data_IF_649391005680
#
_entry.id   IF_649391005680
#
_cell.length_a   1.000
_cell.length_b   1.000
_cell.length_c   1.000
_cell.angle_alpha   90.00
_cell.angle_beta   90.00
_cell.angle_gamma   90.00
#
_symmetry.space_group_name_H-M   'P 1'
#
loop_
_entity.id
_entity.type
_entity.pdbx_description
1 polymer ?
#
# COMPACT_ATOMS: atom_id res chain seq x y z
N UNK A 1 13.34 21.32 -26.54
CA UNK A 1 12.57 21.05 -26.98
C UNK A 1 13.05 19.57 -26.73
N UNK A 2 14.29 18.99 -27.30
CA UNK A 2 15.00 17.70 -27.10
C UNK A 2 15.12 16.83 -26.16
N UNK A 3 15.60 18.26 -24.96
CA UNK A 3 16.02 17.48 -23.80
C UNK A 3 14.71 17.73 -22.62
N UNK A 4 14.00 18.49 -23.05
CA UNK A 4 12.79 18.40 -22.29
C UNK A 4 11.72 16.12 -22.68
N UNK A 5 12.17 16.67 -23.61
CA UNK A 5 10.97 15.37 -24.23
C UNK A 5 11.59 13.94 -23.49
N UNK A 6 13.36 14.24 -23.64
CA UNK A 6 14.09 13.39 -23.12
C UNK A 6 13.96 13.15 -21.06
N UNK A 7 13.74 13.85 -20.87
CA UNK A 7 13.72 14.08 -19.60
C UNK A 7 12.32 13.69 -18.88
N UNK A 8 11.13 13.58 -19.79
CA UNK A 8 9.96 13.39 -19.43
C UNK A 8 9.59 11.96 -19.89
N UNK A 9 10.68 10.86 -20.99
CA UNK A 9 10.45 9.98 -21.16
C UNK A 9 11.41 9.19 -20.19
N UNK A 10 12.49 9.45 -19.77
CA UNK A 10 12.95 8.87 -18.45
C UNK A 10 12.00 9.10 -17.44
N UNK A 11 11.38 9.75 -16.73
CA UNK A 11 10.68 9.54 -16.07
C UNK A 11 9.85 8.76 -16.05
N UNK A 12 8.73 8.54 -17.31
CA UNK A 12 7.82 7.21 -17.82
C UNK A 12 8.26 6.11 -17.63
N UNK A 13 9.94 6.09 -18.35
CA UNK A 13 11.01 4.71 -17.92
C UNK A 13 10.67 4.26 -16.40
N UNK A 14 11.14 5.57 -15.40
CA UNK A 14 11.26 4.68 -13.87
C UNK A 14 10.02 4.62 -13.39
N UNK A 15 8.61 5.09 -13.65
CA UNK A 15 7.26 4.64 -13.76
C UNK A 15 6.79 2.90 -13.84
N UNK A 16 7.38 2.90 -15.45
CA UNK A 16 7.30 1.32 -16.07
C UNK A 16 7.94 0.61 -15.05
N UNK A 17 9.51 0.90 -14.62
CA UNK A 17 10.42 -0.15 -14.27
C UNK A 17 9.83 -0.51 -12.62
N UNK A 18 9.62 0.62 -11.83
CA UNK A 18 8.51 0.34 -10.72
C UNK A 18 7.36 -0.23 -11.01
N UNK A 19 6.35 -0.27 -12.12
CA UNK A 19 5.34 -1.07 -11.48
C UNK A 19 5.82 -2.42 -12.57
N UNK A 20 6.74 -2.65 -13.43
CA UNK A 20 6.66 -4.16 -13.49
C UNK A 20 7.30 -4.68 -12.38
N UNK A 21 8.00 -3.96 -11.52
CA UNK A 21 8.59 -4.52 -10.07
C UNK A 21 7.82 -5.08 -9.06
N UNK A 22 6.58 -3.69 -8.84
CA UNK A 22 5.39 -4.26 -8.19
C UNK A 22 4.66 -5.41 -8.77
N UNK A 23 4.62 -5.86 -9.29
CA UNK A 23 3.93 -6.54 -10.68
C UNK A 23 4.67 -8.16 -9.93
N UNK A 24 5.65 -7.85 -10.17
CA UNK A 24 6.14 -9.23 -9.42
C UNK A 24 6.15 -9.71 -7.85
N UNK A 25 5.53 -8.83 -7.28
CA UNK A 25 4.87 -8.83 -5.86
C UNK A 25 3.51 -8.90 -6.11
N UNK A 26 2.49 -8.96 -6.82
CA UNK A 26 1.21 -9.61 -6.83
C UNK A 26 0.99 -10.22 -7.90
N UNK A 27 1.68 -11.49 -7.94
CA UNK A 27 1.47 -12.40 -9.20
C UNK A 27 0.74 -13.85 -8.73
N UNK A 28 0.39 -13.68 -7.45
CA UNK A 28 -0.41 -15.13 -6.89
C UNK A 28 -2.17 -14.56 -7.92
N UNK A 29 -2.10 -16.48 -7.96
CA UNK A 29 -3.77 -16.54 -8.79
C UNK A 29 -4.69 -16.53 -7.65
N UNK A 30 -4.74 -16.63 -6.13
CA UNK A 30 -5.19 -16.25 -5.06
C UNK A 30 -6.04 -15.19 -4.97
N UNK A 31 -7.22 -15.38 -4.65
CA UNK A 31 -7.90 -14.32 -4.50
C UNK A 31 -7.50 -13.14 -3.70
N UNK A 32 -7.27 -11.73 -3.78
CA UNK A 32 -7.18 -10.65 -3.19
C UNK A 32 -7.91 -10.54 -1.71
N UNK A 33 -6.74 -10.27 -0.58
CA UNK A 33 -7.77 -10.23 0.99
C UNK A 33 -8.02 -11.38 1.16
N UNK A 34 -7.42 -12.76 0.54
CA UNK A 34 -7.90 -14.08 1.25
C UNK A 34 -8.12 -13.84 3.15
N UNK A 35 -8.74 -14.90 3.56
CA UNK A 35 -8.81 -15.07 4.92
C UNK A 35 -8.86 -16.44 4.96
N UNK A 36 -8.59 -16.96 6.11
CA UNK A 36 -8.76 -18.32 7.03
C UNK A 36 -8.61 -18.24 8.34
N UNK A 37 -9.22 -18.92 9.39
CA UNK A 37 -9.28 -19.20 10.75
C UNK A 37 -8.19 -19.35 11.05
N UNK A 38 -7.67 -19.04 12.48
CA UNK A 38 -7.00 -18.93 13.49
C UNK A 38 -6.19 -20.02 13.26
N UNK A 39 -6.78 -21.53 13.06
CA UNK A 39 -6.06 -22.83 13.29
C UNK A 39 -5.78 -23.57 11.73
N UNK A 40 -5.97 -22.34 10.64
CA UNK A 40 -6.01 -23.20 9.47
C UNK A 40 -5.06 -22.18 8.38
N UNK A 41 -4.08 -21.09 9.31
CA UNK A 41 -2.95 -20.47 8.69
C UNK A 41 -2.32 -21.12 7.74
N UNK A 42 -1.82 -22.00 7.69
CA UNK A 42 -0.47 -22.78 6.37
C UNK A 42 0.87 -22.26 6.28
N UNK A 43 0.78 -21.87 4.91
CA UNK A 43 2.01 -21.06 4.25
C UNK A 43 2.35 -19.36 5.17
N UNK A 44 3.42 -19.25 5.45
CA UNK A 44 3.02 -17.61 5.37
C UNK A 44 3.48 -17.25 4.41
N UNK A 45 3.19 -15.35 4.49
CA UNK A 45 3.50 -14.42 3.43
C UNK A 45 4.78 -14.42 2.60
N UNK A 46 4.94 -14.18 1.59
CA UNK A 46 5.77 -14.29 0.71
C UNK A 46 6.41 -12.88 1.11
N UNK A 47 8.14 -12.88 1.58
CA UNK A 47 8.71 -11.87 1.43
C UNK A 47 9.21 -11.11 0.67
N UNK A 48 9.59 -12.16 -0.43
CA UNK A 48 10.22 -11.21 -1.91
C UNK A 48 8.83 -10.51 -2.59
N UNK A 49 7.91 -10.81 -2.51
CA UNK A 49 6.57 -10.37 -3.08
C UNK A 49 6.75 -9.40 -2.30
N UNK A 50 6.78 -8.85 -1.07
CA UNK A 50 6.25 -7.76 -0.20
C UNK A 50 7.27 -6.85 -0.43
N UNK A 51 8.57 -7.13 -0.55
CA UNK A 51 9.84 -6.78 -0.88
C UNK A 51 9.66 -6.09 -2.92
N UNK A 52 9.42 -6.64 -3.63
CA UNK A 52 9.32 -6.33 -4.74
C UNK A 52 8.22 -5.40 -4.91
N UNK A 53 6.92 -5.29 -4.15
CA UNK A 53 5.62 -4.66 -4.02
C UNK A 53 5.96 -3.10 -3.25
N UNK A 54 6.92 -2.97 -2.10
CA UNK A 54 7.47 -1.83 -1.26
C UNK A 54 8.55 -1.39 -2.07
N UNK A 55 9.77 -1.72 -2.97
CA UNK A 55 10.32 -1.49 -3.79
C UNK A 55 10.15 -0.67 -5.01
N UNK A 56 9.05 -1.39 -5.92
CA UNK A 56 7.98 -1.02 -7.35
C UNK A 56 7.00 0.27 -6.65
N UNK A 57 6.10 0.31 -5.95
CA UNK A 57 5.31 1.22 -5.52
C UNK A 57 6.34 2.44 -5.26
N UNK A 58 7.56 2.30 -4.16
CA UNK A 58 8.32 3.30 -3.53
C UNK A 58 9.00 3.95 -4.91
N UNK A 59 9.71 3.69 -6.14
CA UNK A 59 10.23 4.01 -7.33
C UNK A 59 9.23 5.00 -7.67
N UNK A 60 8.17 4.50 -7.90
CA UNK A 60 6.58 5.17 -8.63
C UNK A 60 6.27 6.38 -7.75
N UNK A 61 6.10 5.95 -6.35
CA UNK A 61 5.88 7.42 -5.53
C UNK A 61 6.72 8.71 -5.28
N UNK A 62 7.86 8.30 -5.70
CA UNK A 62 8.65 9.42 -4.59
C UNK A 62 8.79 10.40 -6.27
N UNK A 63 8.42 10.02 -7.59
CA UNK A 63 8.07 10.36 -8.82
C UNK A 63 6.56 11.10 -9.13
N UNK A 64 5.91 10.52 -8.62
CA UNK A 64 4.46 11.00 -8.89
C UNK A 64 4.00 11.81 -7.79
N UNK A 65 4.02 11.46 -6.13
CA UNK A 65 3.35 11.91 -5.26
C UNK A 65 4.17 13.25 -4.22
N UNK A 66 3.21 14.05 -4.35
CA UNK A 66 3.95 15.05 -3.72
C UNK A 66 3.39 15.51 -2.22
N UNK A 67 2.31 14.89 -2.04
CA UNK A 67 1.41 15.08 -0.58
C UNK A 67 1.33 13.64 0.25
N UNK A 68 0.58 13.76 1.12
CA UNK A 68 0.52 12.73 2.37
C UNK A 68 1.42 12.75 3.48
N UNK A 69 0.80 11.68 4.33
CA UNK A 69 1.09 11.72 5.52
C UNK A 69 1.31 10.30 5.96
N UNK A 70 2.64 9.83 5.80
CA UNK A 70 2.79 8.30 6.20
C UNK A 70 2.72 7.38 7.00
N UNK A 71 2.77 8.89 8.06
CA UNK A 71 2.61 7.83 9.27
C UNK A 71 1.15 9.32 10.05
N UNK A 72 -0.01 9.11 9.21
CA UNK A 72 -1.18 9.82 9.63
C UNK A 72 -2.02 8.82 10.56
N UNK A 73 -2.45 9.34 11.93
CA UNK A 73 -3.13 8.84 12.48
C UNK A 73 -4.21 9.56 13.10
N UNK A 74 -5.34 9.46 12.82
CA UNK A 74 -6.71 10.23 12.51
C UNK A 74 -7.76 9.50 13.29
N UNK A 75 -7.51 8.20 13.83
CA UNK A 75 -8.87 7.79 14.88
C UNK A 75 -7.72 7.47 16.16
N UNK A 76 -9.18 7.28 16.97
CA UNK A 76 -8.80 7.29 18.48
C UNK A 76 -9.63 5.99 19.04
N UNK A 77 -9.91 4.89 18.34
CA UNK A 77 -10.71 3.75 18.69
C UNK A 77 -10.28 3.17 20.50
N UNK A 78 -11.25 2.28 21.19
CA UNK A 78 -10.96 1.87 22.26
C UNK A 78 -9.40 1.13 21.67
N UNK A 79 -8.57 1.60 22.68
CA UNK A 79 -6.75 1.17 23.09
C UNK A 79 -6.71 -0.59 22.36
N UNK A 80 -7.36 -1.16 23.52
CA UNK A 80 -7.29 -2.65 23.39
C UNK A 80 -7.75 -3.23 21.82
N UNK A 81 -8.65 -2.72 21.26
CA UNK A 81 -9.49 -3.21 19.96
C UNK A 81 -8.97 -2.71 19.23
N UNK A 82 -7.87 -1.12 18.93
CA UNK A 82 -7.10 -1.00 18.06
C UNK A 82 -5.74 -1.92 18.30
N UNK A 83 -5.40 -2.45 19.49
CA UNK A 83 -3.82 -3.12 19.30
C UNK A 83 -4.00 -4.67 19.09
N UNK A 84 -5.47 -4.66 19.24
CA UNK A 84 -6.53 -6.33 18.28
C UNK A 84 -6.23 -5.92 17.01
N UNK A 85 -6.16 -4.95 16.05
CA UNK A 85 -6.52 -5.27 14.49
C UNK A 85 -5.27 -6.42 13.95
N UNK A 86 -3.85 -6.35 15.38
CA UNK A 86 -3.01 -6.81 14.84
C UNK A 86 -3.10 -8.64 15.02
N UNK A 87 -4.31 -9.34 15.26
CA UNK A 87 -4.51 -10.69 14.76
C UNK A 87 -5.25 -10.83 13.77
N UNK A 88 -5.53 -9.72 12.50
CA UNK A 88 -5.87 -10.15 11.34
C UNK A 88 -4.13 -10.31 10.59
N UNK A 89 -2.84 -10.01 11.38
CA UNK A 89 -1.90 -10.65 10.58
C UNK A 89 -1.11 -11.76 11.40
N UNK A 90 -1.68 -11.48 13.08
CA UNK A 90 -0.59 -13.02 13.38
C UNK A 90 -1.29 -13.42 14.46
N UNK A 91 -1.93 -14.33 14.82
CA UNK A 91 -2.94 -14.80 15.97
C UNK A 91 -2.77 -16.30 16.38
N UNK A 92 -2.77 -16.26 17.37
CA UNK A 92 -2.79 -17.22 18.77
C UNK A 92 -3.34 -18.93 17.31
N UNK A 93 -2.62 -19.60 17.20
CA UNK A 93 -2.86 -20.97 16.29
C UNK A 93 -4.24 -21.79 17.36
N UNK A 94 -4.70 -21.23 18.65
CA UNK A 94 -5.69 -21.76 19.25
C UNK A 94 -6.99 -21.45 18.58
N UNK A 95 -7.86 -22.06 18.60
CA UNK A 95 -9.37 -22.19 18.23
C UNK A 95 -10.12 -21.35 18.21
N UNK A 96 -9.76 -19.85 18.42
CA UNK A 96 -10.12 -18.11 19.06
C UNK A 96 -9.06 -17.57 18.68
N UNK A 97 -8.16 -17.24 18.23
CA UNK A 97 -7.21 -16.94 18.08
C UNK A 97 -7.02 -15.24 17.03
N UNK A 98 -7.99 -15.38 15.93
CA UNK A 98 -7.73 -14.40 14.84
C UNK A 98 -8.47 -13.22 15.58
N UNK A 99 -8.50 -12.55 14.40
CA UNK A 99 -9.28 -11.15 14.77
C UNK A 99 -10.92 -11.51 14.94
N UNK A 100 -12.06 -10.44 15.75
CA UNK A 100 -13.02 -10.72 15.95
C UNK A 100 -13.69 -9.37 14.83
N UNK A 101 -14.98 -9.52 15.04
CA UNK A 101 -15.51 -8.41 14.13
C UNK A 101 -15.39 -6.99 14.54
N UNK A 102 -15.11 -6.57 15.51
CA UNK A 102 -14.77 -5.16 16.40
C UNK A 102 -13.51 -5.25 16.11
N UNK A 103 -12.78 -6.06 15.91
CA UNK A 103 -10.99 -5.76 15.07
C UNK A 103 -11.23 -5.25 13.73
N UNK A 104 -12.10 -6.15 13.17
CA UNK A 104 -12.01 -5.39 11.98
C UNK A 104 -12.55 -4.41 11.37
N UNK A 105 -13.75 -3.63 12.55
CA UNK A 105 -14.17 -3.10 12.15
C UNK A 105 -13.57 -1.40 12.26
N UNK A 106 -12.40 -1.91 13.65
CA UNK A 106 -11.47 -0.52 13.44
C UNK A 106 -10.55 -0.47 12.79
N UNK A 107 -10.23 -1.59 12.14
CA UNK A 107 -9.16 -1.60 10.93
C UNK A 107 -10.01 -1.30 9.73
N UNK A 108 -11.34 -1.20 9.43
CA UNK A 108 -12.16 -0.25 8.65
C UNK A 108 -11.87 0.98 8.87
N UNK A 109 -12.09 1.26 10.31
CA UNK A 109 -12.24 2.93 10.23
C UNK A 109 -10.80 3.73 9.89
N UNK A 110 -10.08 2.43 10.38
CA UNK A 110 -7.93 2.85 10.25
C UNK A 110 -8.27 3.20 8.85
N UNK A 111 -8.16 2.46 7.84
CA UNK A 111 -8.09 2.76 6.29
C UNK A 111 -9.57 4.38 5.42
N UNK A 112 -10.50 4.23 6.61
CA UNK A 112 -11.85 4.96 6.13
C UNK A 112 -11.17 6.27 6.11
N UNK A 113 -10.36 6.52 7.53
CA UNK A 113 -9.33 7.62 8.01
C UNK A 113 -8.54 8.54 7.04
N UNK A 114 -7.50 7.57 6.48
CA UNK A 114 -6.65 8.16 5.90
C UNK A 114 -7.05 7.95 4.07
N UNK A 115 -6.23 9.02 3.57
CA UNK A 115 -5.99 8.98 1.97
C UNK A 115 -5.00 7.76 1.30
N UNK A 116 -5.55 7.33 0.35
CA UNK A 116 -4.66 6.73 -0.34
C UNK A 116 -3.19 7.18 -0.67
N UNK A 117 -3.13 8.46 -1.10
CA UNK A 117 -1.79 9.38 -0.52
C UNK A 117 -1.19 8.80 0.36
N UNK A 118 -1.35 8.96 1.75
CA UNK A 118 -1.07 8.56 3.21
C UNK A 118 -0.74 6.93 3.35
N UNK A 119 -1.87 6.23 1.93
CA UNK A 119 -1.28 4.77 2.12
C UNK A 119 -0.52 4.39 1.29
N UNK A 120 0.02 5.11 0.42
CA UNK A 120 1.00 4.92 -0.35
C UNK A 120 2.29 5.74 0.22
N UNK A 121 2.45 6.80 1.00
CA UNK A 121 3.86 7.09 1.65
C UNK A 121 3.98 6.28 2.65
N UNK A 122 3.28 5.31 3.25
CA UNK A 122 3.45 4.16 4.11
C UNK A 122 4.36 3.24 3.84
N UNK A 123 3.72 2.74 2.51
CA UNK A 123 4.36 1.78 1.79
C UNK A 123 5.90 2.42 1.07
N UNK A 124 6.00 3.37 0.37
CA UNK A 124 7.04 3.38 0.24
C UNK A 124 8.17 3.83 1.21
N UNK A 125 7.54 4.55 2.39
CA UNK A 125 8.60 4.83 3.88
C UNK A 125 9.10 3.11 4.45
N UNK A 126 8.19 2.20 4.04
CA UNK A 126 8.35 0.71 5.06
C UNK A 126 9.85 0.42 4.25
N UNK A 127 10.37 -0.79 5.32
CA UNK A 127 11.44 -0.93 4.93
C UNK A 127 11.17 -2.55 4.17
N UNK A 128 11.67 -2.34 3.04
CA UNK A 128 11.66 -3.46 1.74
C UNK A 128 12.20 -5.04 2.29
N UNK A 129 13.11 -4.62 3.29
CA UNK A 129 13.84 -5.94 3.83
C UNK A 129 13.63 -6.29 5.34
N UNK A 130 12.29 -5.78 5.77
CA UNK A 130 11.88 -6.53 6.77
C UNK A 130 12.14 -8.00 6.90
N UNK A 131 11.95 -7.96 8.31
CA UNK A 131 12.06 -9.85 8.61
C UNK A 131 10.90 -10.45 8.46
N UNK A 132 10.73 -11.48 7.29
CA UNK A 132 10.06 -12.47 7.61
C UNK A 132 9.69 -13.06 8.31
N UNK A 133 8.15 -13.42 8.66
CA UNK A 133 7.80 -13.94 10.35
C UNK A 133 7.99 -13.20 11.18
N UNK A 134 8.19 -11.99 11.64
CA UNK A 134 8.00 -11.42 12.67
C UNK A 134 7.06 -11.28 13.30
N UNK A 135 6.75 -11.04 14.59
CA UNK A 135 6.17 -10.97 15.44
C UNK A 135 5.40 -9.48 15.02
N UNK A 136 3.99 -9.90 15.22
CA UNK A 136 3.07 -8.47 15.23
C UNK A 136 3.20 -7.28 15.84
N UNK A 137 3.85 -7.93 17.42
CA UNK A 137 4.04 -6.82 19.08
C UNK A 137 5.46 -5.97 18.33
N UNK A 138 6.39 -6.58 17.56
CA UNK A 138 7.74 -6.08 17.17
C UNK A 138 7.52 -5.08 15.52
N UNK A 139 6.32 -5.10 14.74
CA UNK A 139 6.12 -4.42 13.67
C UNK A 139 6.67 -3.00 14.09
N UNK A 140 7.53 -2.54 13.12
CA UNK A 140 7.70 -0.75 13.02
C UNK A 140 7.34 -0.27 11.82
N UNK A 141 6.64 -0.59 10.31
CA UNK A 141 6.56 -0.11 9.38
C UNK A 141 5.44 -1.12 8.34
N UNK A 142 4.79 -0.78 7.62
CA UNK A 142 3.85 -1.67 7.01
C UNK A 142 4.27 -3.12 6.32
N UNK A 143 5.33 -3.43 6.13
CA UNK A 143 5.71 -3.82 5.58
C UNK A 143 6.45 -5.20 6.72
N UNK A 144 6.90 -4.65 7.78
CA UNK A 144 7.38 -5.69 8.80
C UNK A 144 5.49 -6.32 9.60
N UNK A 145 4.85 -5.04 9.42
CA UNK A 145 3.15 -5.94 9.78
C UNK A 145 2.53 -7.02 8.77
N UNK A 146 2.97 -6.28 7.55
CA UNK A 146 1.93 -7.41 6.33
C UNK A 146 3.35 -8.78 6.36
N UNK A 147 4.12 -8.34 6.93
CA UNK A 147 4.94 -10.20 6.90
C UNK A 147 4.87 -11.02 8.25
N UNK A 148 4.17 -10.35 8.93
CA UNK A 148 4.27 -10.82 10.24
C UNK A 148 3.44 -12.15 10.61
N UNK A 149 3.27 -12.60 11.71
CA UNK A 149 3.26 -14.70 11.61
C UNK A 149 2.39 -14.31 13.47
N UNK A 150 1.60 -15.32 13.46
CA UNK A 150 1.41 -16.08 14.90
C UNK A 150 2.73 -16.72 15.39
N UNK A 151 3.05 -16.33 16.56
CA UNK A 151 4.36 -17.04 17.52
C UNK A 151 4.10 -18.12 18.69
N UNK A 152 2.42 -18.01 18.17
CA UNK A 152 1.97 -18.71 19.41
C UNK A 152 2.08 -18.60 21.12
N UNK A 153 2.96 -17.20 21.08
CA UNK A 153 3.28 -16.25 22.36
C UNK A 153 2.44 -15.58 22.45
N UNK A 154 1.72 -15.05 24.17
CA UNK A 154 0.97 -14.50 24.37
C UNK A 154 1.08 -12.66 24.03
N UNK A 155 0.15 -12.24 23.49
CA UNK A 155 0.16 -11.27 22.99
C UNK A 155 1.28 -10.35 21.99
N UNK A 156 1.84 -11.73 21.34
CA UNK A 156 2.57 -11.87 20.24
C UNK A 156 1.87 -10.55 19.03
N UNK A 157 0.22 -11.15 19.00
CA UNK A 157 -0.26 -10.94 17.87
C UNK A 157 -1.43 -9.16 18.13
N UNK A 158 -0.30 -8.62 18.99
CA UNK A 158 -1.27 -7.14 19.07
C UNK A 158 -0.30 -6.04 18.71
N UNK A 159 -0.70 -4.95 18.39
CA UNK A 159 0.02 -3.88 17.70
C UNK A 159 0.44 -3.03 19.21
N UNK A 160 2.12 -3.25 19.20
CA UNK A 160 2.34 -2.47 20.72
C UNK A 160 3.32 -1.42 20.57
N UNK A 161 4.06 -1.53 19.23
CA UNK A 161 4.84 -0.31 18.82
C UNK A 161 3.96 1.06 18.53
N UNK A 162 4.38 2.59 18.56
CA UNK A 162 3.83 3.29 18.27
C UNK A 162 3.52 3.59 16.68
N UNK A 163 4.36 3.10 16.32
CA UNK A 163 4.27 2.76 14.97
C UNK A 163 3.47 2.25 13.64
N UNK A 164 3.11 1.03 14.69
CA UNK A 164 2.19 -0.21 14.05
C UNK A 164 0.97 0.36 14.56
N UNK A 165 0.37 0.94 15.55
CA UNK A 165 -0.98 1.53 15.79
C UNK A 165 -1.26 2.60 14.61
N UNK A 166 -0.07 4.06 13.47
CA UNK A 166 -0.94 4.21 13.16
C UNK A 166 -1.76 3.99 11.78
N UNK A 167 -3.12 4.85 11.59
CA UNK A 167 -3.67 4.47 10.75
C UNK A 167 -3.05 4.01 9.07
N UNK A 168 -2.06 5.16 8.75
CA UNK A 168 -1.50 4.74 7.40
C UNK A 168 -0.93 3.72 7.67
N UNK A 169 -0.19 3.90 8.74
CA UNK A 169 0.94 2.10 8.82
C UNK A 169 0.10 0.32 8.61
N UNK A 170 -1.21 1.15 9.60
CA UNK A 170 -2.22 0.07 9.53
C UNK A 170 -2.58 -0.07 7.95
N UNK A 171 -3.21 0.72 7.48
CA UNK A 171 -4.28 0.48 6.10
C UNK A 171 -2.92 -0.10 4.85
N UNK A 172 -2.04 0.59 5.13
CA UNK A 172 -0.85 -0.02 4.14
C UNK A 172 -0.06 -1.06 4.55
N UNK A 173 -0.05 -1.50 5.78
CA UNK A 173 -0.16 -3.26 6.05
C UNK A 173 -0.58 -4.39 5.35
N UNK A 174 -2.03 -3.85 5.75
CA UNK A 174 -3.65 -4.76 5.11
C UNK A 174 -3.05 -4.86 3.72
N UNK A 175 -2.91 -3.34 2.88
CA UNK A 175 -2.96 -3.33 1.16
C UNK A 175 -1.71 -4.11 1.03
N UNK A 176 -0.62 -4.21 1.35
CA UNK A 176 0.60 -5.18 1.01
C UNK A 176 0.53 -6.36 1.10
N UNK A 177 -0.13 -6.60 2.37
CA UNK A 177 -0.37 -8.18 2.54
C UNK A 177 -1.66 -8.48 1.68
N UNK A 178 -2.85 -8.03 1.43
CA UNK A 178 -3.46 -8.38 0.52
C UNK A 178 -3.47 -8.68 -0.56
N UNK A 179 -2.24 -7.39 -1.15
CA UNK A 179 -1.55 -8.33 -2.51
C UNK A 179 -0.51 -9.01 -2.76
N UNK A 180 -0.02 -8.99 -1.73
CA UNK A 180 0.94 -10.03 -1.59
C UNK A 180 0.88 -11.62 -2.07
N UNK A 181 1.43 -12.56 -2.72
CA UNK A 181 1.71 -13.80 -2.58
C UNK A 181 1.55 -14.29 -1.05
N UNK A 182 0.76 -15.63 -0.79
CA UNK A 182 0.57 -16.25 0.12
C UNK A 182 0.40 -15.10 1.28
N UNK A 183 -0.34 -14.28 1.02
CA UNK A 183 -0.75 -13.00 1.68
C UNK A 183 -2.90 -13.24 2.00
N UNK A 184 -2.70 -13.08 3.57
CA UNK A 184 -4.11 -13.72 4.07
C UNK A 184 -4.16 -13.22 5.71
N UNK A 185 -5.09 -12.92 5.92
CA UNK A 185 -5.90 -12.32 7.29
C UNK A 185 -6.23 -13.21 7.99
N UNK A 186 -6.16 -13.66 9.27
CA UNK A 186 -6.52 -13.97 10.17
C UNK A 186 -7.67 -13.81 11.07
N UNK A 187 -8.92 -14.96 10.79
CA UNK A 187 -9.91 -14.33 11.59
C UNK A 187 -10.49 -15.34 12.64
N UNK A 188 -11.43 -15.13 13.45
CA UNK A 188 -11.58 -16.10 14.90
C UNK A 188 -12.60 -17.15 14.26
N UNK A 189 -13.22 -16.69 13.04
CA UNK A 189 -14.55 -17.25 12.86
C UNK A 189 -14.65 -17.05 10.84
N UNK A 190 -14.80 -17.99 10.18
CA UNK A 190 -15.50 -18.04 8.66
C UNK A 190 -16.39 -18.80 8.67
N UNK A 191 -17.37 -19.18 9.93
CA UNK A 191 -18.26 -19.84 9.34
C UNK A 191 -19.79 -18.99 8.67
N UNK A 192 -20.78 -19.71 8.09
CA UNK A 192 -21.33 -18.76 7.22
C UNK A 192 -22.13 -17.84 7.94
N UNK A 193 -22.96 -18.03 9.34
CA UNK A 193 -23.19 -17.09 10.32
C UNK A 193 -22.17 -15.96 11.00
N UNK A 194 -21.00 -15.47 10.41
CA UNK A 194 -20.21 -15.03 11.06
C UNK A 194 -19.75 -14.20 10.04
N UNK A 195 -19.37 -12.51 9.94
CA UNK A 195 -19.06 -11.72 8.71
C UNK A 195 -17.63 -11.21 8.96
N UNK A 196 -16.93 -11.75 9.87
CA UNK A 196 -15.43 -11.75 10.14
C UNK A 196 -14.46 -11.84 8.97
N UNK A 197 -14.75 -12.69 7.70
CA UNK A 197 -13.85 -12.71 6.93
C UNK A 197 -14.46 -12.01 5.61
N UNK A 198 -15.61 -12.21 5.65
CA UNK A 198 -16.45 -10.96 4.93
C UNK A 198 -15.84 -9.35 4.82
N UNK A 199 -15.85 -9.59 6.17
CA UNK A 199 -15.32 -7.40 6.52
C UNK A 199 -13.67 -7.55 6.18
N UNK A 200 -13.07 -8.58 6.49
CA UNK A 200 -11.62 -8.43 6.50
C UNK A 200 -11.43 -8.78 4.99
N UNK A 201 -12.18 -9.48 3.99
CA UNK A 201 -12.00 -9.06 2.50
C UNK A 201 -12.47 -7.23 2.02
N UNK A 202 -13.18 -6.57 2.08
CA UNK A 202 -14.18 -5.90 2.35
C UNK A 202 -12.90 -4.68 2.72
N UNK A 203 -12.38 -5.00 4.20
CA UNK A 203 -11.12 -4.08 4.93
C UNK A 203 -10.10 -4.26 3.60
N UNK A 204 -9.63 -5.54 2.95
CA UNK A 204 -8.56 -5.26 1.93
C UNK A 204 -8.83 -4.91 0.75
N UNK A 205 -10.08 -4.70 0.15
CA UNK A 205 -10.28 -4.38 -1.01
C UNK A 205 -10.32 -3.05 -0.95
N UNK A 206 -10.66 -2.24 -0.27
CA UNK A 206 -11.41 -0.66 0.05
C UNK A 206 -9.47 -0.39 0.46
N UNK A 207 -8.52 -1.07 1.17
CA UNK A 207 -7.18 -0.26 1.25
C UNK A 207 -6.31 -0.64 0.23
N UNK A 208 -6.84 -1.20 -0.84
CA UNK A 208 -5.81 -2.18 -1.92
C UNK A 208 -6.63 -0.97 -3.60
N UNK A 209 -7.91 -0.80 -3.22
CA UNK A 209 -8.80 0.15 -4.30
C UNK A 209 -8.21 1.49 -3.70
N UNK A 210 -7.72 2.14 -2.89
CA UNK A 210 -7.62 3.51 -2.16
C UNK A 210 -6.22 3.45 -2.88
N UNK A 211 -4.96 2.42 -2.66
CA UNK A 211 -3.85 2.19 -3.09
C UNK A 211 -3.83 2.73 -4.65
N UNK A 212 -4.64 1.86 -5.12
CA UNK A 212 -4.62 1.81 -6.76
C UNK A 212 -5.17 2.90 -7.37
N UNK A 213 -6.18 3.15 -7.13
CA UNK A 213 -6.93 4.42 -7.62
C UNK A 213 -5.85 5.82 -7.70
N UNK A 214 -5.59 5.97 -6.00
CA UNK A 214 -4.47 6.90 -6.27
C UNK A 214 -3.41 6.90 -6.73
N UNK A 215 -2.97 5.71 -7.03
CA UNK A 215 -1.16 5.95 -7.74
C UNK A 215 -2.13 6.14 -9.27
N UNK A 216 -3.07 5.47 -9.89
CA UNK A 216 -3.47 5.78 -11.03
C UNK A 216 -3.68 7.31 -11.71
N UNK A 217 -4.52 7.66 -10.60
CA UNK A 217 -4.45 9.68 -10.73
C UNK A 217 -3.17 10.18 -10.59
N UNK A 218 -2.01 9.61 -9.48
CA UNK A 218 -1.02 10.45 -9.75
C UNK A 218 0.25 10.67 -10.74
N UNK A 219 -0.05 9.13 -11.76
CA UNK A 219 1.00 8.47 -12.54
C UNK A 219 0.04 9.62 -13.86
N UNK A 220 -1.31 10.12 -13.75
CA UNK A 220 -1.90 10.48 -14.79
C UNK A 220 -1.41 11.89 -15.19
N UNK A 221 -1.47 12.37 -13.54
CA UNK A 221 -1.07 14.19 -13.10
C UNK A 221 0.28 14.40 -13.60
N UNK A 222 1.21 13.12 -13.45
CA UNK A 222 2.27 13.12 -13.47
C UNK A 222 3.23 13.46 -15.04
N UNK A 223 2.23 12.77 -16.39
CA UNK A 223 2.09 12.53 -17.63
C UNK A 223 1.11 13.81 -17.95
N UNK A 224 0.22 14.57 -17.49
CA UNK A 224 -0.72 15.42 -17.90
C UNK A 224 0.27 16.90 -17.48
N UNK A 225 0.90 16.80 -17.06
CA UNK A 225 2.04 17.87 -15.81
C UNK A 225 3.60 17.84 -17.43
N UNK A 226 3.64 16.58 -17.51
CA UNK A 226 4.72 16.63 -18.86
C UNK A 226 4.28 16.70 -20.24
N UNK A 227 3.49 16.28 -20.68
CA UNK A 227 2.89 16.80 -21.76
C UNK A 227 2.48 18.04 -22.35
N UNK A 228 1.96 18.97 -20.98
CA UNK A 228 1.66 20.05 -20.80
C UNK A 228 2.84 21.02 -21.40
N UNK A 229 3.85 20.80 -20.25
CA UNK A 229 5.07 21.42 -20.62
C UNK A 229 6.11 21.24 -22.22
N UNK A 230 5.96 20.36 -22.70
CA UNK A 230 5.84 19.83 -23.76
C UNK A 230 5.36 21.06 -24.86
N UNK A 231 4.09 20.86 -24.48
CA UNK A 231 3.07 21.61 -25.41
C UNK A 231 3.35 22.90 -25.16
N UNK A 232 3.62 23.53 -23.85
CA UNK A 232 4.00 24.78 -23.90
C UNK A 232 5.19 24.93 -24.73
N UNK A 233 6.33 24.21 -24.92
CA UNK A 233 7.43 24.61 -25.18
C UNK A 233 7.21 24.44 -27.08
N UNK A 234 6.47 23.36 -27.40
CA UNK A 234 6.22 23.31 -29.05
C UNK A 234 5.41 24.79 -29.14
N UNK A 235 4.57 25.73 -28.82
CA UNK A 235 3.84 26.82 -29.16
C UNK A 235 4.81 28.06 -29.10
N UNK A 236 5.67 28.11 -27.90
CA UNK A 236 6.79 29.39 -28.24
C UNK A 236 7.78 28.89 -29.16
N UNK A 237 8.00 27.75 -30.04
CA UNK A 237 8.87 27.68 -30.84
C UNK A 237 8.28 27.90 -32.35
N UNK A 238 7.14 27.47 -32.67
CA UNK A 238 6.28 28.28 -33.66
C UNK A 238 5.91 29.88 -33.35
N UNK A 239 5.79 30.12 -32.84
CA UNK A 239 5.78 32.00 -32.67
C UNK A 239 7.47 32.61 -32.52
N UNK A 240 8.01 31.72 -32.37
CA UNK A 240 9.31 32.44 -32.92
C UNK A 240 9.80 32.37 -34.05
N UNK A 241 9.33 31.32 -34.92
CA UNK A 241 9.67 31.44 -36.49
C UNK A 241 8.92 31.98 -37.47
N UNK A 242 7.53 32.46 -36.43
CA UNK A 242 6.63 33.57 -37.08
C UNK A 242 7.39 35.20 -37.02
N UNK A 243 7.86 35.44 -36.13
CA UNK A 243 8.76 36.41 -35.86
C UNK A 243 9.75 36.98 -36.22
N UNK A 244 11.18 36.08 -36.70
CA UNK A 244 11.98 36.10 -37.35
C UNK A 244 11.53 36.17 -38.62
N UNK A 245 10.71 35.65 -39.46
CA UNK A 245 10.33 35.60 -40.88
C UNK A 245 9.56 37.37 -41.15
N UNK A 246 8.89 37.74 -40.65
CA UNK A 246 8.64 39.37 -40.48
C UNK A 246 9.46 40.53 -40.10
N UNK A 247 10.36 40.03 -39.59
CA UNK A 247 11.90 41.20 -39.42
C UNK A 247 12.73 41.16 -40.68
N UNK A 248 12.83 39.82 -41.38
CA UNK A 248 14.05 39.67 -42.77
C UNK A 248 12.99 40.66 -43.92
N UNK A 249 11.56 41.08 -43.89
CA UNK A 249 11.04 41.79 -44.99
C UNK A 249 10.69 43.78 -44.32
N UNK A 250 12.15 44.24 -44.70
CA UNK A 250 12.34 45.32 -44.64
C UNK A 250 13.24 45.71 -45.50
#
# INVERSE_FOLDING_TARGET
MKGKVEEFIGKIGKIEEGAKKAGLGSNDNAVIGRVVKANAVGSNTDSESIKNLVEGIKEIVVLVLTEGDGQADKTSPVEDDKKNIGKLFGGKTEDAGGAEDKHVAVASASIGAVSGADILKAIAGANAYASKDGAVKDARDAAALALAKDTSTANDDKLTTAESKKDAVIAAGVALRGMAKDGKFIVKSNDSNKTEAESAKGVAANAINKVLSTLIIAIRDAVDGGLKEINKLLGEIKQGEGSEAKVKAN
#
